data_IF_086183630664
#
_entry.id   IF_086183630664
#
_cell.length_a   1.000
_cell.length_b   1.000
_cell.length_c   1.000
_cell.angle_alpha   90.00
_cell.angle_beta   90.00
_cell.angle_gamma   90.00
#
_symmetry.space_group_name_H-M   'P 1'
#
loop_
_entity.id
_entity.type
_entity.pdbx_description
1 polymer ?
#
# COMPACT_ATOMS: atom_id res chain seq x y z
N UNK A 1 0.94 -1.50 26.07
CA UNK A 1 -0.74 -1.53 25.65
C UNK A 1 -1.32 -0.83 26.93
N UNK A 2 -1.74 0.19 27.10
CA UNK A 2 -2.34 1.12 28.12
C UNK A 2 -3.39 0.30 27.97
N UNK A 3 -3.88 -0.06 29.39
CA UNK A 3 -5.61 -0.59 29.85
C UNK A 3 -6.59 0.57 29.09
N UNK A 4 -6.02 2.30 29.58
CA UNK A 4 -7.07 2.83 28.90
C UNK A 4 -7.50 2.84 27.19
N UNK A 5 -6.63 2.19 26.51
CA UNK A 5 -6.34 2.49 24.68
C UNK A 5 -7.09 0.84 24.43
N UNK A 6 -6.59 0.17 25.47
CA UNK A 6 -7.48 -1.52 25.11
C UNK A 6 -8.69 -1.21 25.73
N UNK A 7 -9.51 -0.27 26.58
CA UNK A 7 -10.84 -0.02 26.79
C UNK A 7 -11.43 0.61 25.35
N UNK A 8 -11.04 1.84 25.15
CA UNK A 8 -11.22 2.16 23.70
C UNK A 8 -11.61 1.61 22.30
N UNK A 9 -10.35 0.62 22.20
CA UNK A 9 -10.69 -0.25 21.21
C UNK A 9 -11.64 -1.01 21.46
N UNK A 10 -12.46 -1.15 23.04
CA UNK A 10 -13.62 -2.21 22.61
C UNK A 10 -14.89 -1.10 22.47
N UNK A 11 -14.58 -0.33 22.30
CA UNK A 11 -15.78 0.75 22.07
C UNK A 11 -15.99 1.19 20.47
N UNK A 12 -15.13 1.39 20.48
CA UNK A 12 -14.90 2.06 18.69
C UNK A 12 -14.53 1.08 17.75
N UNK A 13 -15.26 0.34 16.85
CA UNK A 13 -14.62 -0.58 15.53
C UNK A 13 -13.54 -0.08 14.72
N UNK A 14 -13.82 1.42 14.76
CA UNK A 14 -12.70 2.17 13.85
C UNK A 14 -12.10 2.78 13.95
N UNK A 15 -11.48 2.58 15.05
CA UNK A 15 -10.48 3.72 16.16
C UNK A 15 -9.47 4.51 15.28
N UNK A 16 -8.43 3.37 14.44
CA UNK A 16 -7.71 3.40 13.21
C UNK A 16 -7.89 4.56 13.01
N UNK A 17 -8.69 4.87 12.27
CA UNK A 17 -9.39 5.86 10.77
C UNK A 17 -9.89 6.83 11.52
N UNK A 18 -10.72 6.96 12.88
CA UNK A 18 -10.35 8.33 13.78
C UNK A 18 -9.29 8.80 14.16
N UNK A 19 -8.17 7.65 14.88
CA UNK A 19 -7.43 8.46 15.52
C UNK A 19 -6.80 9.44 14.37
N UNK A 20 -6.34 8.67 13.15
CA UNK A 20 -5.67 9.34 12.23
C UNK A 20 -6.28 10.47 11.33
N UNK A 21 -7.25 10.40 11.16
CA UNK A 21 -8.31 11.73 10.95
C UNK A 21 -7.66 12.75 12.10
N UNK A 22 -8.20 12.72 13.39
CA UNK A 22 -7.86 13.36 14.42
C UNK A 22 -6.88 14.31 14.23
N UNK A 23 -5.27 12.93 14.38
CA UNK A 23 -4.05 13.61 14.28
C UNK A 23 -4.33 14.72 12.70
N UNK A 24 -4.28 14.25 11.89
CA UNK A 24 -4.39 15.25 10.60
C UNK A 24 -5.20 16.59 10.96
N UNK A 25 -6.36 16.31 11.21
CA UNK A 25 -7.21 17.42 11.64
C UNK A 25 -6.04 19.03 12.27
N UNK A 26 -5.79 18.11 13.49
CA UNK A 26 -5.33 18.62 14.70
C UNK A 26 -3.57 19.29 14.12
N UNK A 27 -3.49 18.57 13.06
CA UNK A 27 -2.00 19.07 12.17
C UNK A 27 -0.62 18.89 13.13
N UNK A 28 -1.15 17.33 13.38
CA UNK A 28 0.12 16.01 13.82
C UNK A 28 -0.11 15.32 12.78
N UNK A 29 0.63 15.61 11.90
CA UNK A 29 1.04 14.67 10.66
C UNK A 29 1.62 14.06 10.90
N UNK A 30 1.04 12.47 10.44
CA UNK A 30 1.72 11.60 11.02
C UNK A 30 2.82 11.18 9.92
N UNK A 31 4.15 10.50 9.84
CA UNK A 31 4.99 10.41 9.06
C UNK A 31 5.78 9.02 8.70
N UNK A 32 5.88 8.78 7.97
CA UNK A 32 6.95 7.19 7.57
C UNK A 32 7.94 7.49 6.82
N UNK A 33 8.82 6.89 6.86
CA UNK A 33 10.37 6.72 6.17
C UNK A 33 9.54 5.68 5.16
N UNK A 34 10.17 6.35 4.13
CA UNK A 34 10.12 4.88 2.48
C UNK A 34 11.39 4.73 1.91
N UNK A 35 11.61 3.14 2.38
CA UNK A 35 12.61 2.75 2.48
C UNK A 35 12.90 1.45 1.12
N UNK A 36 13.96 0.67 0.53
CA UNK A 36 14.08 -0.44 -0.65
C UNK A 36 14.92 -1.15 0.12
N UNK A 37 14.73 -2.23 -0.06
CA UNK A 37 15.42 -3.38 0.15
C UNK A 37 15.83 -4.11 -1.75
N UNK A 38 16.98 -4.04 -2.05
CA UNK A 38 17.36 -4.24 -3.52
C UNK A 38 17.90 -5.97 -3.57
N UNK A 39 17.60 -7.02 -4.48
CA UNK A 39 18.64 -7.84 -4.64
C UNK A 39 18.62 -7.82 -6.30
N UNK A 40 19.94 -8.02 -6.17
CA UNK A 40 20.42 -8.08 -8.00
C UNK A 40 19.87 -9.24 -8.62
N UNK A 41 19.68 -9.42 -9.48
CA UNK A 41 18.94 -10.79 -10.12
C UNK A 41 19.95 -12.10 -10.47
N UNK A 42 21.33 -11.20 -10.32
CA UNK A 42 22.47 -12.38 -10.04
C UNK A 42 22.63 -12.78 -9.18
N UNK A 43 21.39 -12.78 -8.11
CA UNK A 43 21.96 -13.21 -6.29
C UNK A 43 20.69 -13.80 -6.12
N UNK A 44 19.39 -13.95 -6.89
CA UNK A 44 18.22 -14.65 -6.72
C UNK A 44 18.25 -15.58 -5.86
N UNK A 45 18.95 -16.30 -6.07
CA UNK A 45 19.21 -17.58 -5.67
C UNK A 45 20.33 -18.14 -4.72
N UNK A 46 20.91 -17.03 -4.24
CA UNK A 46 21.77 -16.96 -3.38
C UNK A 46 21.20 -17.11 -1.66
N UNK A 47 20.16 -17.34 -1.23
CA UNK A 47 19.65 -17.21 0.09
C UNK A 47 19.06 -18.26 0.35
N UNK A 48 19.04 -18.93 1.77
CA UNK A 48 18.65 -19.69 2.52
C UNK A 48 17.21 -19.73 2.43
N UNK A 49 16.24 -18.55 2.40
CA UNK A 49 14.61 -17.98 2.25
C UNK A 49 14.37 -18.13 0.52
N UNK A 50 13.11 -18.04 0.62
CA UNK A 50 11.95 -17.86 -0.84
C UNK A 50 12.56 -16.52 -0.86
N UNK A 51 12.74 -15.42 -1.77
CA UNK A 51 12.52 -14.17 -1.76
C UNK A 51 11.20 -13.49 -2.26
N UNK A 52 10.48 -14.90 -2.80
CA UNK A 52 8.95 -14.74 -3.38
C UNK A 52 7.89 -14.97 -2.40
N UNK A 53 8.40 -15.30 -0.94
CA UNK A 53 7.47 -15.66 0.01
C UNK A 53 6.75 -14.46 0.79
N UNK A 54 5.95 -14.21 0.12
CA UNK A 54 5.00 -12.71 0.89
C UNK A 54 4.44 -12.86 2.04
N UNK A 55 4.64 -14.03 2.63
CA UNK A 55 4.65 -14.14 4.20
C UNK A 55 5.87 -13.59 5.39
N UNK A 56 7.01 -13.45 4.46
CA UNK A 56 8.27 -13.43 4.85
C UNK A 56 8.64 -11.82 5.40
N UNK A 57 9.83 -11.42 5.81
CA UNK A 57 10.48 -10.16 5.95
C UNK A 57 11.70 -10.74 5.41
N UNK A 58 12.19 -10.33 3.94
CA UNK A 58 13.70 -10.06 4.33
C UNK A 58 14.48 -9.68 5.49
N UNK A 59 15.59 -10.38 5.95
CA UNK A 59 16.41 -9.91 6.95
C UNK A 59 17.39 -8.76 6.66
N UNK A 60 17.44 -7.71 7.37
CA UNK A 60 18.41 -6.82 7.63
C UNK A 60 19.89 -6.86 7.28
N UNK A 61 20.06 -7.77 7.65
CA UNK A 61 21.36 -8.37 7.85
C UNK A 61 21.48 -8.73 6.78
N UNK A 62 20.84 -9.76 5.71
CA UNK A 62 21.24 -9.97 4.46
C UNK A 62 21.15 -9.07 3.70
N UNK A 63 19.68 -8.50 3.43
CA UNK A 63 19.74 -7.07 2.68
C UNK A 63 19.67 -6.16 3.48
N UNK A 64 20.17 -5.10 3.62
CA UNK A 64 20.33 -3.91 3.79
C UNK A 64 19.31 -2.84 3.63
N UNK A 65 18.38 -2.62 3.90
CA UNK A 65 17.20 -1.49 3.96
C UNK A 65 17.92 0.08 3.59
N UNK A 66 17.42 0.82 2.90
CA UNK A 66 18.04 1.73 1.94
C UNK A 66 16.84 2.84 2.28
N UNK A 67 16.90 3.73 3.02
CA UNK A 67 16.17 5.11 3.02
C UNK A 67 16.08 5.79 1.71
N UNK A 68 14.93 5.77 1.14
CA UNK A 68 14.96 6.89 -0.39
C UNK A 68 14.20 8.09 0.08
N UNK A 69 13.39 7.96 1.03
CA UNK A 69 12.45 9.48 1.20
C UNK A 69 11.38 9.13 2.70
N UNK A 70 10.70 10.51 2.78
CA UNK A 70 9.58 10.05 3.58
C UNK A 70 8.49 10.70 2.79
N UNK A 71 7.52 10.01 3.16
CA UNK A 71 6.06 10.53 3.31
C UNK A 71 5.61 11.03 4.58
N UNK A 72 4.18 12.03 4.58
CA UNK A 72 3.54 12.48 5.28
C UNK A 72 1.88 12.52 4.70
N UNK A 73 0.88 12.09 5.80
CA UNK A 73 -0.20 12.60 6.00
C UNK A 73 -1.10 13.83 5.86
N UNK A 74 -0.73 14.73 5.67
CA UNK A 74 -1.45 15.94 5.74
C UNK A 74 -2.90 16.48 5.06
N UNK A 75 -3.83 15.26 4.98
CA UNK A 75 -4.97 16.21 4.46
C UNK A 75 -5.74 14.57 4.69
N UNK A 76 -7.17 14.90 5.12
CA UNK A 76 -8.08 14.33 5.00
C UNK A 76 -8.81 14.31 3.80
N UNK A 77 -9.77 13.36 3.43
CA UNK A 77 -10.57 13.50 2.59
C UNK A 77 -11.77 14.60 2.41
N UNK A 78 -12.28 14.76 1.46
CA UNK A 78 -13.30 16.21 1.66
C UNK A 78 -14.57 15.62 1.41
N UNK A 79 -14.55 14.92 -0.21
CA UNK A 79 -15.56 14.03 -0.69
C UNK A 79 -15.10 12.18 -0.48
N UNK A 80 -16.18 12.22 0.24
CA UNK A 80 -15.79 10.04 0.43
C UNK A 80 -15.64 9.57 -1.38
N UNK A 81 -17.09 10.01 -2.22
CA UNK A 81 -17.11 9.10 -3.30
C UNK A 81 -16.43 9.27 -4.01
N UNK A 82 -16.29 10.40 -4.96
CA UNK A 82 -14.93 10.15 -5.68
C UNK A 82 -13.51 10.07 -5.20
N UNK A 83 -13.39 10.42 -3.73
CA UNK A 83 -11.84 10.59 -3.42
C UNK A 83 -11.46 9.12 -2.80
N UNK A 84 -12.31 8.18 -2.13
CA UNK A 84 -12.64 6.57 -1.45
C UNK A 84 -13.25 5.53 -2.49
N UNK A 85 -14.62 6.16 -2.45
CA UNK A 85 -15.60 4.92 -3.15
C UNK A 85 -15.02 4.38 -4.47
N UNK A 86 -14.40 5.45 -5.04
CA UNK A 86 -14.37 5.00 -6.54
C UNK A 86 -12.78 4.78 -6.92
N UNK A 87 -11.66 4.79 -5.58
CA UNK A 87 -10.51 4.28 -6.07
C UNK A 87 -10.58 2.88 -6.49
N UNK A 88 -9.66 2.37 -7.47
CA UNK A 88 -9.65 1.00 -8.46
C UNK A 88 -8.02 1.12 -8.15
N UNK A 89 -7.75 -0.06 -7.07
CA UNK A 89 -6.08 -0.31 -7.14
C UNK A 89 -6.15 -1.64 -7.82
N UNK A 90 -5.11 -2.00 -8.07
CA UNK A 90 -4.95 -3.29 -9.66
C UNK A 90 -3.39 -3.38 -9.77
N UNK A 91 -3.28 -4.33 -9.04
CA UNK A 91 -1.64 -4.92 -9.42
C UNK A 91 -1.11 -5.37 -10.58
N UNK A 92 -1.68 -4.78 -11.62
CA UNK A 92 -1.12 -5.01 -13.15
C UNK A 92 -0.73 -3.26 -13.61
N UNK A 93 -1.86 -2.50 -12.72
CA UNK A 93 -0.83 -1.65 -13.14
C UNK A 93 0.32 -0.71 -12.54
N UNK A 94 1.41 -0.67 -12.82
CA UNK A 94 2.71 -0.95 -12.99
C UNK A 94 3.58 0.27 -13.79
N UNK A 95 4.18 1.30 -13.32
CA UNK A 95 4.83 2.27 -14.30
C UNK A 95 5.88 1.63 -15.19
N UNK A 96 6.42 2.13 -16.04
CA UNK A 96 7.61 1.96 -16.67
C UNK A 96 8.57 1.82 -16.27
N UNK A 97 9.48 0.73 -16.51
CA UNK A 97 10.57 0.74 -15.87
C UNK A 97 10.36 -0.95 -14.08
N UNK A 98 9.29 -0.95 -13.96
CA UNK A 98 8.77 -2.03 -12.93
C UNK A 98 8.15 -3.20 -13.66
N UNK A 99 8.62 -4.36 -13.50
CA UNK A 99 8.27 -5.71 -14.04
C UNK A 99 7.34 -6.29 -12.83
N UNK A 100 6.62 -7.71 -13.05
CA UNK A 100 6.42 -8.61 -12.70
C UNK A 100 7.64 -9.43 -12.27
N UNK A 101 7.20 -9.90 -10.93
CA UNK A 101 7.78 -11.35 -10.53
C UNK A 101 7.41 -12.38 -11.25
N UNK A 102 7.96 -13.64 -11.15
CA UNK A 102 7.72 -14.65 -10.95
C UNK A 102 6.64 -15.90 -9.91
N UNK A 103 6.30 -14.53 -8.98
CA UNK A 103 5.29 -14.95 -7.73
C UNK A 103 3.99 -15.76 -8.28
N UNK A 104 3.44 -16.66 -8.19
CA UNK A 104 1.86 -17.13 -8.47
C UNK A 104 1.07 -16.28 -7.50
N UNK A 105 1.01 -15.93 -6.56
CA UNK A 105 0.44 -15.41 -5.93
C UNK A 105 0.03 -13.90 -6.35
N UNK A 106 1.22 -13.26 -6.82
CA UNK A 106 1.29 -11.77 -7.69
C UNK A 106 0.36 -11.88 -9.23
N UNK A 107 0.37 -13.19 -9.77
CA UNK A 107 -0.14 -13.33 -10.63
C UNK A 107 -1.70 -13.84 -10.78
N UNK A 108 -1.92 -14.41 -10.01
CA UNK A 108 -3.24 -14.42 -9.37
C UNK A 108 -4.09 -13.07 -8.67
N UNK A 109 -3.39 -12.50 -8.15
CA UNK A 109 -3.60 -11.18 -7.91
C UNK A 109 -4.33 -10.18 -8.88
N UNK A 110 -3.18 -10.32 -10.07
CA UNK A 110 -3.39 -9.84 -11.12
C UNK A 110 -4.64 -9.49 -12.07
N UNK A 111 -5.18 -10.84 -11.56
CA UNK A 111 -6.39 -11.15 -11.98
C UNK A 111 -7.70 -11.13 -11.38
N UNK A 112 -7.51 -11.18 -10.30
CA UNK A 112 -8.17 -11.14 -9.41
C UNK A 112 -9.05 -9.44 -8.62
N UNK A 113 -8.00 -8.84 -8.87
CA UNK A 113 -7.96 -7.74 -9.00
C UNK A 113 -9.18 -6.63 -10.30
N UNK A 114 -8.50 -7.09 -10.90
CA UNK A 114 -9.15 -6.77 -11.93
C UNK A 114 -10.64 -7.36 -12.51
N UNK A 115 -10.61 -8.65 -12.32
CA UNK A 115 -11.93 -9.05 -12.03
C UNK A 115 -13.11 -8.17 -10.70
N UNK A 116 -12.58 -8.17 -9.53
CA UNK A 116 -13.13 -7.47 -8.93
C UNK A 116 -13.88 -5.96 -9.26
N UNK A 117 -12.54 -5.64 -9.75
CA UNK A 117 -13.04 -4.07 -10.19
C UNK A 117 -14.28 -3.83 -11.28
N UNK A 118 -13.89 -5.02 -11.87
CA UNK A 118 -15.50 -5.18 -12.90
C UNK A 118 -16.71 -5.27 -12.59
N UNK A 119 -16.68 -6.32 -11.44
CA UNK A 119 -17.66 -6.30 -10.72
C UNK A 119 -18.15 -5.70 -9.55
N UNK A 120 -17.26 -4.50 -9.10
CA UNK A 120 -17.95 -3.25 -8.25
C UNK A 120 -17.88 -2.01 -8.83
N UNK A 121 -16.73 -1.69 -9.97
CA UNK A 121 -17.88 -0.74 -10.67
C UNK A 121 -17.51 -0.19 -12.48
N UNK A 122 -17.92 -1.80 -12.52
CA UNK A 122 -18.55 -2.03 -14.11
C UNK A 122 -17.04 -2.12 -14.96
N UNK A 123 -17.64 -2.74 -16.08
CA UNK A 123 -16.22 -2.84 -17.31
C UNK A 123 -15.72 -1.60 -17.38
N UNK A 124 -16.04 -0.38 -17.41
CA UNK A 124 -15.54 0.44 -18.03
C UNK A 124 -14.74 1.21 -16.77
N UNK A 125 -14.32 0.31 -15.42
CA UNK A 125 -13.52 0.95 -14.73
C UNK A 125 -12.33 1.97 -14.66
N UNK A 126 -11.58 1.24 -15.57
CA UNK A 126 -10.31 2.20 -16.09
C UNK A 126 -10.38 3.45 -16.58
N UNK A 127 -11.85 3.66 -17.24
CA UNK A 127 -11.92 4.99 -18.14
C UNK A 127 -12.61 6.04 -17.05
N UNK A 128 -13.67 5.34 -16.02
CA UNK A 128 -14.21 5.68 -14.59
C UNK A 128 -13.65 6.77 -13.38
N UNK A 129 -12.08 5.40 -13.11
CA UNK A 129 -11.59 6.09 -12.27
C UNK A 129 -10.52 6.95 -12.47
N UNK A 130 -10.90 8.48 -12.24
CA UNK A 130 -10.37 9.57 -12.41
C UNK A 130 -9.32 9.91 -11.27
N UNK A 131 -9.22 9.37 -10.54
CA UNK A 131 -7.95 8.87 -9.71
C UNK A 131 -6.59 8.87 -10.99
N UNK A 132 -6.03 9.97 -11.00
CA UNK A 132 -4.91 10.46 -11.17
C UNK A 132 -4.54 10.57 -9.19
N UNK A 133 -3.61 9.20 -8.85
CA UNK A 133 -2.84 8.91 -8.61
C UNK A 133 -1.77 10.33 -8.73
N UNK A 134 -1.79 11.20 -8.19
CA UNK A 134 -0.61 12.47 -8.53
C UNK A 134 0.70 11.59 -7.80
N UNK A 135 1.34 10.49 -8.43
CA UNK A 135 2.42 9.73 -7.91
C UNK A 135 3.26 10.95 -8.19
N UNK A 136 4.14 11.20 -7.14
CA UNK A 136 4.59 12.26 -6.57
C UNK A 136 5.70 13.38 -7.70
N UNK A 137 5.45 13.99 -7.84
CA UNK A 137 6.56 15.20 -8.60
C UNK A 137 7.62 15.39 -7.25
N UNK A 138 9.06 14.53 -7.99
CA UNK A 138 10.01 14.35 -6.84
C UNK A 138 11.01 15.97 -7.37
#
# INVERSE_FOLDING_TARGET
>A
MNVEQSFLHSLFSDFHRKDLNEAIESGCFPKWTFALQIIEEKDEDNFDFDILDATKIWPEELVPVQPIGEFELNKTVEEYFPEVEQVAFCTSHVVPGIGFSDDPLLQGRNFSYFDTQISRLGINWEQASHLRVHIFSF
#
